data_IF_826026777776
#
_entry.id   IF_826026777776
#
_cell.length_a   1.000
_cell.length_b   1.000
_cell.length_c   1.000
_cell.angle_alpha   90.00
_cell.angle_beta   90.00
_cell.angle_gamma   90.00
#
_symmetry.space_group_name_H-M   'P 1'
#
loop_
_entity.id
_entity.type
_entity.pdbx_description
1 polymer ?
#
# COMPACT_ATOMS: atom_id res chain seq x y z
N UNK A 1 4.36 6.39 18.34
CA UNK A 1 4.04 5.61 17.20
C UNK A 1 2.79 5.42 17.05
N UNK A 2 1.58 5.57 15.30
CA UNK A 2 0.37 5.53 15.37
C UNK A 2 0.15 4.31 15.29
N UNK A 3 -1.22 3.86 14.91
CA UNK A 3 -1.86 2.87 15.02
C UNK A 3 -1.03 1.88 14.10
N UNK A 4 -1.82 2.39 12.52
CA UNK A 4 -0.86 2.33 11.20
C UNK A 4 0.57 1.87 11.84
N UNK A 5 1.51 2.21 11.84
CA UNK A 5 3.38 2.05 12.43
C UNK A 5 3.13 0.73 12.90
N UNK A 6 2.29 0.39 14.62
CA UNK A 6 2.72 -0.55 14.99
C UNK A 6 2.36 -1.87 14.33
N UNK A 7 0.89 -1.51 13.35
CA UNK A 7 0.57 -2.89 12.60
C UNK A 7 1.52 -3.67 11.63
N UNK A 8 2.47 -2.73 10.94
CA UNK A 8 3.15 -2.74 10.19
C UNK A 8 4.55 -3.02 10.98
N UNK A 9 4.73 -2.77 12.10
CA UNK A 9 5.60 -3.22 12.98
C UNK A 9 5.70 -4.76 13.00
N UNK A 10 4.26 -4.92 13.60
CA UNK A 10 3.91 -6.11 14.29
C UNK A 10 4.04 -7.04 13.12
N UNK A 11 3.12 -7.02 11.63
CA UNK A 11 3.27 -7.64 10.31
C UNK A 11 4.72 -7.92 9.89
N UNK A 12 6.07 -7.21 10.23
CA UNK A 12 7.45 -7.32 9.68
C UNK A 12 8.28 -8.41 10.19
N UNK A 13 7.74 -8.58 11.69
CA UNK A 13 8.25 -9.54 12.77
C UNK A 13 7.41 -11.13 12.46
N UNK A 14 6.57 -11.34 11.23
CA UNK A 14 6.16 -12.57 10.43
C UNK A 14 6.82 -12.64 8.93
N UNK A 15 6.79 -11.35 8.20
CA UNK A 15 6.54 -11.27 6.49
C UNK A 15 7.90 -10.91 6.58
N UNK A 16 8.65 -11.94 5.94
CA UNK A 16 10.05 -11.18 5.53
C UNK A 16 10.31 -10.17 4.64
N UNK A 17 10.88 -9.04 4.58
CA UNK A 17 11.00 -7.80 3.78
C UNK A 17 12.52 -8.02 3.54
N UNK A 18 12.54 -7.72 2.20
CA UNK A 18 13.83 -7.83 1.61
C UNK A 18 14.44 -6.41 1.02
N UNK A 19 15.27 -6.10 1.06
CA UNK A 19 15.98 -4.72 0.75
C UNK A 19 16.99 -4.86 -0.59
N UNK A 20 17.03 -3.62 -1.20
CA UNK A 20 17.68 -3.57 -2.21
C UNK A 20 18.77 -2.82 -1.89
N UNK A 21 19.76 -3.67 -2.24
CA UNK A 21 21.01 -3.12 -2.69
C UNK A 21 21.73 -1.46 -2.57
N UNK A 22 21.78 -1.12 -1.40
CA UNK A 22 22.45 0.41 -1.67
C UNK A 22 22.49 1.37 -2.83
N UNK A 23 23.51 0.96 -2.96
CA UNK A 23 24.41 0.85 -4.28
C UNK A 23 23.83 0.40 -5.91
N UNK A 24 23.46 -0.64 -5.96
CA UNK A 24 22.22 -1.08 -7.18
C UNK A 24 21.54 0.05 -7.37
N UNK A 25 20.46 0.55 -5.89
CA UNK A 25 19.36 1.55 -5.89
C UNK A 25 20.41 3.22 -6.39
N UNK A 26 21.37 3.28 -6.15
CA UNK A 26 21.68 4.76 -6.62
C UNK A 26 22.76 4.47 -7.49
N UNK A 27 23.30 3.56 -8.18
CA UNK A 27 23.89 3.53 -9.23
C UNK A 27 22.44 3.49 -10.51
N UNK A 28 21.67 3.08 -10.60
CA UNK A 28 20.35 3.08 -11.07
C UNK A 28 19.58 4.40 -10.99
N UNK A 29 19.53 5.06 -10.08
CA UNK A 29 19.19 6.60 -9.38
C UNK A 29 19.78 7.35 -10.92
N UNK A 30 21.22 7.03 -10.45
CA UNK A 30 22.22 8.27 -11.41
C UNK A 30 22.35 7.52 -12.57
N UNK A 31 22.61 6.38 -13.23
CA UNK A 31 22.37 6.21 -14.61
C UNK A 31 20.89 6.67 -15.46
N UNK A 32 20.28 6.92 -14.74
CA UNK A 32 18.80 7.62 -15.29
C UNK A 32 18.53 8.56 -14.95
N UNK A 33 19.18 9.30 -14.46
CA UNK A 33 19.12 11.18 -14.03
C UNK A 33 17.75 11.08 -13.12
N UNK A 34 17.52 9.83 -11.90
CA UNK A 34 16.32 9.76 -11.35
C UNK A 34 16.38 10.72 -10.10
N UNK A 35 15.30 11.04 -10.02
CA UNK A 35 15.04 12.40 -8.13
C UNK A 35 13.94 11.44 -7.50
N UNK A 36 13.90 11.02 -6.42
CA UNK A 36 13.13 10.57 -6.03
C UNK A 36 13.05 11.39 -4.35
N UNK A 37 11.93 11.53 -4.35
CA UNK A 37 11.59 12.00 -2.67
C UNK A 37 12.21 10.88 -1.24
N UNK A 38 12.58 11.37 -0.77
CA UNK A 38 13.11 10.80 0.56
C UNK A 38 12.62 9.29 1.07
N UNK A 39 11.20 10.02 1.21
CA UNK A 39 10.31 8.55 1.54
C UNK A 39 10.22 7.19 0.75
N UNK A 40 10.06 7.99 -0.41
CA UNK A 40 10.37 6.60 -1.89
C UNK A 40 11.44 5.91 -2.30
N UNK A 41 12.87 7.03 -2.12
CA UNK A 41 13.94 6.06 -1.75
C UNK A 41 14.06 5.16 -0.99
N UNK A 42 13.62 5.42 0.54
CA UNK A 42 13.70 4.50 1.52
C UNK A 42 12.89 3.65 1.84
N UNK A 43 11.76 3.75 0.80
CA UNK A 43 10.38 2.77 0.84
C UNK A 43 11.30 1.49 -0.26
N UNK A 44 12.21 1.74 -1.80
CA UNK A 44 12.37 1.38 -2.20
C UNK A 44 13.64 0.90 -1.81
N UNK A 45 14.63 1.21 -1.05
CA UNK A 45 15.75 0.89 -0.50
C UNK A 45 15.31 -0.25 0.73
N UNK A 46 14.32 -0.35 1.27
CA UNK A 46 14.14 -1.24 2.45
C UNK A 46 12.88 -2.34 2.04
N UNK A 47 12.22 -2.38 0.80
CA UNK A 47 11.61 -3.03 0.47
C UNK A 47 11.40 -3.41 -0.65
N UNK A 48 12.08 -2.71 -1.56
CA UNK A 48 11.94 -2.97 -2.74
C UNK A 48 12.03 -4.57 -3.93
N UNK A 49 12.59 -5.49 -2.75
CA UNK A 49 12.84 -6.80 -3.65
C UNK A 49 11.90 -7.89 -2.80
N UNK A 50 10.72 -7.27 -2.19
CA UNK A 50 10.25 -7.77 -1.10
C UNK A 50 9.37 -8.53 -1.68
N UNK A 51 8.85 -10.05 -1.88
CA UNK A 51 7.38 -10.39 -3.04
C UNK A 51 6.31 -10.01 -2.62
N UNK A 52 5.58 -9.31 -1.21
CA UNK A 52 5.04 -8.89 -1.03
C UNK A 52 4.44 -7.97 -1.42
N UNK A 53 5.48 -7.21 -2.38
CA UNK A 53 5.08 -5.79 -3.22
C UNK A 53 4.46 -6.64 -4.59
N UNK A 54 4.59 -7.80 -4.98
CA UNK A 54 4.00 -7.90 -6.40
C UNK A 54 2.69 -9.02 -5.70
N UNK A 55 1.90 -8.41 -6.22
CA UNK A 55 0.38 -9.19 -5.36
C UNK A 55 -0.70 -9.03 -6.22
N UNK A 56 -2.10 -9.82 -6.34
CA UNK A 56 -2.79 -9.15 -7.65
C UNK A 56 -3.74 -8.01 -7.21
N UNK A 57 -2.95 -7.25 -7.02
CA UNK A 57 -3.89 -5.59 -6.41
C UNK A 57 -2.35 -4.65 -7.14
N UNK A 58 -1.55 -5.00 -7.41
CA UNK A 58 -0.22 -4.27 -7.71
C UNK A 58 1.19 -5.05 -8.01
N UNK A 59 2.32 -4.48 -8.88
CA UNK A 59 3.56 -4.50 -8.97
C UNK A 59 3.80 -3.16 -8.26
N UNK A 60 4.48 -3.16 -7.48
CA UNK A 60 5.38 -1.95 -6.45
C UNK A 60 7.39 -2.64 -6.57
N UNK A 61 7.48 -3.42 -7.14
CA UNK A 61 8.89 -4.29 -7.11
C UNK A 61 9.82 -3.22 -7.40
N UNK A 62 11.10 -3.74 -7.10
CA UNK A 62 12.25 -2.33 -7.87
C UNK A 62 12.29 -2.97 -9.19
N UNK A 63 12.30 -4.01 -9.48
CA UNK A 63 12.13 -4.62 -11.01
C UNK A 63 11.16 -4.02 -11.95
N UNK A 64 10.01 -3.67 -11.65
CA UNK A 64 8.97 -2.70 -12.03
C UNK A 64 9.35 -1.53 -11.93
N UNK A 65 10.07 -1.17 -11.33
CA UNK A 65 10.40 0.48 -11.30
C UNK A 65 11.59 0.29 -11.94
N UNK A 66 12.57 -0.28 -12.56
CA UNK A 66 13.58 -0.68 -13.49
C UNK A 66 13.01 -0.18 -15.00
N UNK A 67 12.34 -1.41 -14.84
CA UNK A 67 11.73 -1.73 -15.90
C UNK A 67 10.74 -0.56 -16.56
N UNK A 68 9.93 0.33 -15.69
CA UNK A 68 9.35 1.63 -16.41
C UNK A 68 10.66 2.55 -16.42
N UNK A 69 11.72 2.96 -16.04
CA UNK A 69 12.24 3.96 -16.78
C UNK A 69 13.52 3.28 -17.58
N UNK A 70 13.78 1.96 -17.61
CA UNK A 70 14.39 1.34 -19.04
C UNK A 70 13.67 1.38 -20.47
N UNK A 71 12.62 1.58 -20.56
CA UNK A 71 11.80 1.74 -21.81
C UNK A 71 12.05 2.36 -22.53
N UNK A 72 12.33 2.67 -23.82
CA UNK A 72 12.64 2.90 -24.53
C UNK A 72 11.15 3.87 -25.41
N UNK A 73 10.08 3.25 -25.72
CA UNK A 73 9.10 3.62 -25.76
C UNK A 73 8.04 3.88 -25.23
N UNK A 74 7.90 4.95 -24.58
CA UNK A 74 6.58 5.13 -23.47
C UNK A 74 5.37 5.22 -23.98
N UNK A 75 4.25 4.85 -24.06
CA UNK A 75 3.17 5.04 -24.19
C UNK A 75 2.29 6.41 -23.78
N UNK A 76 1.24 6.67 -24.91
CA UNK A 76 0.67 8.54 -24.44
C UNK A 76 0.49 7.87 -22.80
N UNK A 77 -0.60 6.92 -21.77
CA UNK A 77 -1.36 6.45 -21.39
C UNK A 77 0.26 6.16 -19.95
N UNK A 78 1.36 5.74 -20.12
CA UNK A 78 1.98 5.91 -19.42
C UNK A 78 3.20 7.07 -19.01
N UNK A 79 2.62 8.22 -19.76
CA UNK A 79 3.15 9.24 -19.44
C UNK A 79 3.25 9.96 -17.98
N UNK A 80 4.81 9.76 -17.10
CA UNK A 80 4.24 10.37 -15.76
C UNK A 80 3.72 11.41 -15.78
N UNK A 81 3.13 12.17 -14.97
CA UNK A 81 2.92 13.72 -14.83
C UNK A 81 4.46 13.82 -13.83
N UNK A 82 4.64 15.36 -14.83
CA UNK A 82 5.70 15.98 -14.34
C UNK A 82 6.05 16.63 -13.06
N UNK A 83 7.52 15.52 -12.31
CA UNK A 83 7.46 16.30 -10.67
C UNK A 83 7.01 15.30 -9.79
N UNK A 84 6.29 14.19 -10.61
CA UNK A 84 5.31 13.02 -9.92
C UNK A 84 6.73 12.11 -9.58
N UNK A 85 6.66 10.82 -8.46
CA UNK A 85 7.39 9.80 -8.48
C UNK A 85 6.77 8.60 -9.06
N UNK A 86 7.35 7.50 -10.17
CA UNK A 86 6.67 6.30 -10.55
C UNK A 86 6.80 5.73 -8.96
N UNK A 87 5.64 4.81 -9.13
CA UNK A 87 5.39 3.67 -7.81
C UNK A 87 5.51 2.16 -7.91
N UNK A 88 5.09 2.42 -8.83
CA UNK A 88 4.50 0.54 -9.63
C UNK A 88 3.36 0.88 -10.40
N UNK A 89 2.64 -0.54 -10.95
CA UNK A 89 1.52 -0.55 -10.83
C UNK A 89 0.33 -1.22 -10.76
N UNK A 90 -1.10 -0.61 -10.60
CA UNK A 90 -2.39 -1.17 -10.01
C UNK A 90 -2.17 -2.99 -10.54
N UNK A 91 -3.70 -3.37 -10.34
CA UNK A 91 -4.05 -4.97 -10.80
C UNK A 91 -4.34 -4.43 -12.53
N UNK A 92 -4.72 -3.53 -12.89
CA UNK A 92 -5.44 -3.07 -14.13
C UNK A 92 -4.38 -2.75 -14.93
N UNK A 93 -2.83 -2.99 -14.68
CA UNK A 93 -1.42 -2.11 -15.24
C UNK A 93 -1.71 -0.63 -15.30
N UNK A 94 -2.26 -0.22 -14.35
CA UNK A 94 -2.54 1.38 -14.25
C UNK A 94 -1.29 1.96 -13.63
N UNK A 95 -0.53 2.74 -13.92
CA UNK A 95 0.62 3.32 -13.16
C UNK A 95 0.12 4.05 -11.75
N UNK A 96 0.82 4.07 -11.20
CA UNK A 96 1.11 4.54 -9.43
C UNK A 96 2.18 5.55 -9.81
N UNK A 97 1.72 6.72 -9.31
CA UNK A 97 2.60 8.10 -8.83
C UNK A 97 2.23 8.27 -7.71
N UNK A 98 3.41 8.88 -6.74
CA UNK A 98 3.42 9.87 -5.57
C UNK A 98 3.02 11.51 -5.79
N UNK A 99 1.66 12.35 -5.71
CA UNK A 99 2.14 13.00 -5.66
C UNK A 99 3.04 14.21 -4.43
N UNK A 100 4.44 14.74 -4.52
CA UNK A 100 5.45 15.31 -4.23
C UNK A 100 5.05 16.65 -2.75
N UNK A 101 3.64 16.86 -3.30
CA UNK A 101 3.03 18.19 -2.65
C UNK A 101 2.08 17.28 -0.85
N UNK A 102 1.37 16.55 -1.38
CA UNK A 102 0.39 15.36 -0.60
C UNK A 102 1.03 13.93 -0.18
N UNK A 103 2.28 13.87 -0.89
CA UNK A 103 2.66 12.13 -0.65
C UNK A 103 1.68 11.19 -0.91
N UNK A 104 0.36 11.78 -1.49
CA UNK A 104 -0.65 10.48 -1.65
C UNK A 104 -0.40 10.25 -2.92
N UNK A 105 -0.70 8.97 -2.86
CA UNK A 105 -0.45 7.76 -4.06
C UNK A 105 -1.90 7.90 -5.37
N UNK A 106 -1.76 7.57 -6.51
CA UNK A 106 -2.99 8.64 -7.42
C UNK A 106 -2.40 7.24 -9.02
N UNK A 107 -3.54 7.12 -9.20
CA UNK A 107 -3.04 6.59 -10.91
C UNK A 107 -3.03 7.67 -11.87
N UNK A 108 -1.99 7.26 -12.74
CA UNK A 108 -1.96 8.06 -13.67
C UNK A 108 -2.10 7.77 -15.12
N UNK A 109 -2.26 8.75 -16.27
CA UNK A 109 -1.99 8.74 -17.44
C UNK A 109 -2.12 9.72 -18.85
N UNK A 110 -1.67 9.38 -19.81
CA UNK A 110 -1.52 11.05 -20.10
C UNK A 110 -0.92 12.26 -19.91
N UNK A 111 0.40 11.80 -18.93
CA UNK A 111 0.92 13.11 -18.21
C UNK A 111 0.15 13.48 -17.25
N UNK A 112 -0.80 12.77 -16.42
CA UNK A 112 -1.80 13.41 -15.23
C UNK A 112 -2.08 12.15 -14.34
N UNK A 113 -1.92 13.21 -13.19
CA UNK A 113 -2.23 12.49 -11.85
C UNK A 113 -3.99 12.29 -11.33
N UNK A 114 -4.56 11.35 -11.89
CA UNK A 114 -5.94 11.17 -11.40
C UNK A 114 -6.12 11.37 -9.74
N UNK A 115 -7.03 12.86 -9.99
CA UNK A 115 -6.84 13.74 -8.50
C UNK A 115 -8.35 13.53 -8.29
N UNK A 116 -9.16 12.63 -9.12
CA UNK A 116 -10.28 12.80 -8.11
C UNK A 116 -11.15 11.91 -6.99
N UNK A 117 -9.51 10.91 -6.62
CA UNK A 117 -9.11 10.43 -5.73
C UNK A 117 -7.96 10.27 -5.22
N UNK A 118 -7.36 9.75 -4.09
CA UNK A 118 -6.00 8.77 -3.66
C UNK A 118 -6.55 7.38 -4.25
N UNK A 119 -5.65 6.82 -4.06
CA UNK A 119 -5.66 5.32 -4.42
C UNK A 119 -4.92 4.57 -3.26
N UNK A 120 -3.63 5.31 -2.67
CA UNK A 120 -3.38 5.13 -1.31
C UNK A 120 -3.01 6.78 -0.31
N UNK A 121 -3.20 6.76 0.67
CA UNK A 121 -3.25 7.89 1.48
C UNK A 121 -1.06 8.38 1.49
N UNK A 122 -0.46 6.91 1.76
CA UNK A 122 0.85 7.67 1.02
C UNK A 122 1.63 6.12 1.23
N UNK A 123 2.70 6.23 1.35
CA UNK A 123 3.86 4.67 1.85
C UNK A 123 3.54 4.20 2.29
N UNK A 124 3.21 4.64 3.31
CA UNK A 124 2.72 3.35 5.38
C UNK A 124 1.88 3.11 4.66
N UNK A 125 0.74 3.54 4.22
CA UNK A 125 -0.28 3.16 3.92
C UNK A 125 -0.31 1.96 2.73
N UNK A 126 -0.06 2.43 1.60
CA UNK A 126 0.63 1.10 0.77
C UNK A 126 1.41 0.10 1.28
N UNK A 127 2.32 0.19 2.15
CA UNK A 127 3.15 -0.71 2.71
C UNK A 127 2.15 -1.75 3.57
N UNK A 128 1.27 -1.15 4.32
CA UNK A 128 0.18 -1.70 5.50
C UNK A 128 -0.33 -2.52 4.62
N UNK A 129 -1.29 -1.82 3.15
CA UNK A 129 -1.94 -2.83 2.00
C UNK A 129 -1.43 -3.87 1.78
N UNK A 130 0.21 -4.00 1.24
CA UNK A 130 0.92 -4.97 0.74
C UNK A 130 1.03 -6.04 1.85
N UNK A 131 1.46 -5.70 2.94
CA UNK A 131 1.45 -6.56 4.00
C UNK A 131 0.68 -7.24 4.43
N UNK A 132 -0.79 -6.86 4.73
CA UNK A 132 -2.12 -7.27 4.78
C UNK A 132 -2.44 -8.39 3.95
N UNK A 133 -2.45 -7.97 2.72
CA UNK A 133 -2.66 -8.62 1.69
C UNK A 133 -1.83 -10.32 1.88
N UNK A 134 -0.72 -10.21 2.38
CA UNK A 134 0.50 -11.36 2.68
C UNK A 134 -0.19 -11.66 3.40
N UNK A 135 -1.17 -11.31 4.84
CA UNK A 135 -1.20 -12.02 6.14
C UNK A 135 -1.93 -13.39 5.31
N UNK A 136 -3.22 -13.51 4.13
CA UNK A 136 -2.94 -14.94 3.80
C UNK A 136 -2.22 -15.95 3.49
N UNK A 137 -1.27 -15.59 2.84
CA UNK A 137 -0.08 -16.19 3.35
C UNK A 137 0.85 -17.00 4.27
N UNK A 138 0.64 -16.18 5.25
CA UNK A 138 2.18 -15.84 6.13
C UNK A 138 1.09 -16.45 7.84
N UNK A 139 -0.22 -16.32 8.07
CA UNK A 139 -0.81 -16.95 8.80
C UNK A 139 -0.52 -15.77 10.10
N UNK A 140 -0.72 -14.59 9.82
CA UNK A 140 -0.22 -13.47 10.61
C UNK A 140 -1.41 -13.35 11.94
N UNK A 141 -2.80 -13.45 11.88
CA UNK A 141 -3.73 -13.46 12.21
C UNK A 141 -4.46 -15.18 12.93
N UNK A 142 -4.78 -15.35 14.46
CA UNK A 142 -4.73 -16.45 15.07
C UNK A 142 -6.80 -17.04 14.20
N UNK A 143 -7.50 -15.72 14.14
CA UNK A 143 -8.73 -16.25 13.52
C UNK A 143 -9.02 -14.91 12.74
N UNK A 144 -9.96 -15.37 11.59
CA UNK A 144 -10.69 -14.54 10.72
C UNK A 144 -11.80 -15.02 10.36
N UNK A 145 -12.64 -13.71 10.39
CA UNK A 145 -14.36 -14.32 9.95
C UNK A 145 -14.40 -13.08 8.80
N UNK A 146 -14.69 -13.92 7.88
CA UNK A 146 -14.88 -13.43 6.80
C UNK A 146 -16.91 -13.01 6.86
N UNK A 147 -16.86 -12.09 5.50
CA UNK A 147 -18.25 -11.41 4.81
C UNK A 147 -19.04 -11.17 6.03
N UNK A 148 -19.26 -11.03 7.02
CA UNK A 148 -19.76 -10.62 8.11
C UNK A 148 -21.04 -9.25 7.44
N UNK A 149 -22.13 -9.38 7.76
CA UNK A 149 -22.84 -8.69 7.19
C UNK A 149 -23.41 -7.35 7.88
N UNK A 150 -23.50 -6.57 7.26
CA UNK A 150 -23.48 -5.12 8.06
C UNK A 150 -25.35 -4.55 7.89
N UNK A 151 -25.83 -5.03 9.18
CA UNK A 151 -27.13 -5.19 9.13
C UNK A 151 -27.56 -3.75 9.16
N UNK A 152 -26.38 -2.82 9.71
CA UNK A 152 -27.41 -1.76 10.14
C UNK A 152 -26.19 -0.58 10.01
N UNK A 153 -26.26 -0.27 8.96
CA UNK A 153 -25.07 1.09 8.64
C UNK A 153 -24.86 2.42 9.48
N UNK A 154 -26.11 2.43 10.03
CA UNK A 154 -25.50 4.03 11.04
C UNK A 154 -24.60 3.21 12.33
N UNK A 155 -25.38 2.50 12.87
CA UNK A 155 -24.59 1.21 13.71
C UNK A 155 -23.43 1.04 13.70
N UNK A 156 -22.76 0.01 12.59
CA UNK A 156 -21.77 0.14 12.41
C UNK A 156 -20.77 1.71 12.16
N UNK A 157 -21.28 2.72 11.68
CA UNK A 157 -20.27 4.01 11.67
C UNK A 157 -20.08 4.17 12.91
N UNK A 158 -21.06 3.98 13.50
CA UNK A 158 -20.88 4.88 15.25
C UNK A 158 -20.08 4.23 15.76
N UNK A 159 -20.20 2.40 15.92
CA UNK A 159 -19.42 1.61 16.55
C UNK A 159 -17.22 1.58 16.07
N UNK A 160 -17.49 2.09 14.69
CA UNK A 160 -15.77 1.74 14.20
C UNK A 160 -15.37 3.17 13.63
N UNK A 161 -16.01 4.14 13.27
CA UNK A 161 -15.47 5.24 12.86
C UNK A 161 -14.33 5.97 13.91
N UNK A 162 -14.44 6.13 14.88
CA UNK A 162 -13.87 6.95 15.60
C UNK A 162 -11.90 5.99 16.04
N UNK A 163 -12.12 5.03 15.54
CA UNK A 163 -10.99 4.05 15.50
C UNK A 163 -10.56 3.82 14.01
N UNK A 164 -10.98 4.36 12.92
CA UNK A 164 -10.58 4.19 11.43
C UNK A 164 -8.87 4.21 11.39
N UNK A 165 -8.27 3.53 10.74
CA UNK A 165 -7.34 3.87 10.29
C UNK A 165 -6.76 4.80 9.11
N UNK A 166 -7.59 5.84 8.89
CA UNK A 166 -7.55 6.66 7.49
C UNK A 166 -6.65 6.41 6.27
N UNK A 167 -7.54 6.55 5.39
CA UNK A 167 -6.47 6.67 3.65
C UNK A 167 -6.13 5.99 3.23
N UNK A 168 -6.04 4.49 3.96
CA UNK A 168 -5.41 3.59 3.62
C UNK A 168 -5.33 2.71 2.36
N UNK A 169 -7.06 2.46 1.82
CA UNK A 169 -6.57 1.96 0.14
C UNK A 169 -8.24 2.81 -0.13
N UNK A 170 -8.30 2.90 -1.40
CA UNK A 170 -9.81 3.71 -1.87
C UNK A 170 -10.67 2.43 -1.88
N UNK A 171 -10.64 1.64 -1.99
CA UNK A 171 -11.91 0.74 -1.36
C UNK A 171 -11.80 -0.46 -0.46
N UNK A 172 -10.74 -0.13 0.39
CA UNK A 172 -10.67 -0.79 1.58
C UNK A 172 -11.12 0.27 2.76
N UNK A 173 -12.10 -0.13 4.01
CA UNK A 173 -11.16 1.03 5.40
C UNK A 173 -11.14 -0.23 6.38
N UNK A 174 -10.40 0.29 6.99
CA UNK A 174 -9.53 -0.60 8.12
C UNK A 174 -9.50 0.26 9.31
N UNK A 175 -9.91 -0.51 10.33
CA UNK A 175 -10.54 0.09 11.70
C UNK A 175 -9.77 -1.38 12.84
N UNK A 176 -8.94 -0.13 13.98
CA UNK A 176 -8.44 -0.97 14.77
C UNK A 176 -9.29 -1.07 16.30
N UNK A 177 -9.59 -1.94 16.75
CA UNK A 177 -10.31 -1.84 18.36
C UNK A 177 -10.62 -3.08 18.73
N UNK A 178 -10.73 -2.85 20.08
CA UNK A 178 -10.17 -3.87 21.24
C UNK A 178 -9.18 -5.18 20.26
N UNK A 179 -8.17 -4.35 20.51
CA UNK A 179 -7.03 -5.79 19.50
C UNK A 179 -7.78 -6.59 18.31
N UNK A 180 -8.59 -6.33 18.02
CA UNK A 180 -8.91 -6.83 16.18
C UNK A 180 -8.58 -6.00 15.29
N UNK A 181 -8.45 -6.60 14.19
CA UNK A 181 -8.50 -5.37 12.59
C UNK A 181 -9.56 -6.13 12.07
N UNK A 182 -10.41 -4.58 11.86
CA UNK A 182 -11.37 -4.82 10.95
C UNK A 182 -11.24 -4.53 9.48
N UNK A 183 -11.75 -4.76 8.47
CA UNK A 183 -11.86 -4.92 6.93
C UNK A 183 -13.57 -5.06 6.13
N UNK A 184 -13.49 -3.51 5.34
CA UNK A 184 -14.84 -3.14 5.40
C UNK A 184 -14.55 -2.86 3.80
N UNK A 185 -15.12 -3.35 3.09
CA UNK A 185 -14.66 -2.97 1.43
C UNK A 185 -16.23 -2.06 0.90
N UNK A 186 -15.91 -1.06 0.50
CA UNK A 186 -16.84 -0.04 0.75
C UNK A 186 -18.18 -0.50 -0.55
N UNK A 187 -17.59 -1.51 -1.62
CA UNK A 187 -18.25 -1.97 -2.53
C UNK A 187 -19.26 -3.01 -1.82
N UNK A 188 -18.96 -3.60 -0.88
CA UNK A 188 -20.03 -5.02 -0.25
C UNK A 188 -20.51 -3.81 0.84
N UNK A 189 -21.49 -4.28 1.34
CA UNK A 189 -22.52 -4.54 2.85
C UNK A 189 -21.67 -5.52 4.16
N UNK A 190 -20.46 -5.93 3.67
CA UNK A 190 -19.96 -6.77 4.54
C UNK A 190 -18.53 -5.96 4.98
N UNK A 191 -18.00 -6.64 6.16
CA UNK A 191 -16.69 -6.72 6.62
C UNK A 191 -16.08 -7.77 7.44
N UNK A 192 -14.83 -7.78 7.33
CA UNK A 192 -13.58 -8.81 7.76
C UNK A 192 -13.39 -8.67 8.96
N UNK A 193 -13.08 -10.00 10.38
CA UNK A 193 -12.85 -9.53 11.60
C UNK A 193 -11.09 -10.08 11.25
N UNK A 194 -10.20 -9.68 11.83
CA UNK A 194 -8.82 -10.47 12.40
C UNK A 194 -8.57 -10.19 13.77
N UNK A 195 -8.00 -11.66 14.40
CA UNK A 195 -7.82 -11.23 15.89
C UNK A 195 -6.84 -12.30 16.23
N UNK A 196 -6.28 -11.84 17.13
CA UNK A 196 -5.00 -12.81 17.67
C UNK A 196 -3.60 -12.55 16.76
N UNK A 197 -2.89 -13.79 17.22
CA UNK A 197 -1.40 -13.39 16.20
C UNK A 197 -0.57 -12.48 16.81
N UNK A 198 -0.13 -11.25 15.48
CA UNK A 198 0.44 -10.60 15.71
C UNK A 198 -0.30 -9.14 16.20
N UNK A 199 -1.65 -9.16 16.22
CA UNK A 199 -2.76 -8.19 16.75
C UNK A 199 -2.27 -8.19 18.47
N UNK A 200 -1.83 -9.51 19.17
CA UNK A 200 -1.90 -9.80 20.67
C UNK A 200 -0.66 -8.82 21.25
N UNK A 201 0.16 -8.43 20.59
CA UNK A 201 1.51 -7.29 20.60
C UNK A 201 0.82 -5.79 20.62
N UNK A 202 -0.17 -5.31 20.30
CA UNK A 202 -1.14 -4.48 20.40
C UNK A 202 -2.22 -3.76 21.32
N UNK A 203 -2.91 -5.15 22.17
CA UNK A 203 -3.55 -4.67 23.15
C UNK A 203 -3.33 -4.28 24.23
#
# INVERSE_FOLDING_TARGET
MTILQKLINAMLQRIEAVPVPQQELDDFLVQNQIRLCPEHYRFILDYGNSPFLINWFANLSFDEFKDYYSETETLPDDILPEHYDYVGTDFNEAGLCIDPNTQKIHTFGYGKANKDGFYYGGLSELLFYCLFRETYRTKCFDTIQYNIPIMDQDWFKKEYLYVEIKDVFIYTRFFFKDGQLIASDDRFDTYDIYAGGVLDQLA
#
